data_IF_444133582429
#
_entry.id   IF_444133582429
#
_cell.length_a   1.000
_cell.length_b   1.000
_cell.length_c   1.000
_cell.angle_alpha   90.00
_cell.angle_beta   90.00
_cell.angle_gamma   90.00
#
_symmetry.space_group_name_H-M   'P 1'
#
loop_
_entity.id
_entity.type
_entity.pdbx_description
1 polymer ?
#
# COMPACT_ATOMS: atom_id res chain seq x y z
N UNK A 1 20.48 6.00 -23.07
CA UNK A 1 20.25 6.25 -21.75
C UNK A 1 18.71 6.83 -21.92
N UNK A 2 18.19 8.33 -23.05
CA UNK A 2 16.75 8.21 -23.25
C UNK A 2 15.69 7.07 -23.58
N UNK A 3 16.72 6.48 -24.86
CA UNK A 3 15.87 5.06 -25.16
C UNK A 3 14.91 3.89 -24.37
N UNK A 4 16.15 3.76 -23.25
CA UNK A 4 15.89 2.98 -22.04
C UNK A 4 14.64 3.11 -21.51
N UNK A 5 14.90 4.46 -20.89
CA UNK A 5 13.81 4.97 -20.14
C UNK A 5 11.86 5.06 -20.83
N UNK A 6 12.18 5.46 -22.10
CA UNK A 6 10.90 5.10 -23.13
C UNK A 6 10.31 3.93 -23.33
N UNK A 7 11.56 2.75 -23.16
CA UNK A 7 10.96 1.68 -23.40
C UNK A 7 10.45 1.47 -22.24
N UNK A 8 10.54 1.16 -21.05
CA UNK A 8 10.30 0.99 -19.67
C UNK A 8 8.54 1.56 -19.44
N UNK A 9 8.50 2.73 -20.36
CA UNK A 9 7.20 3.28 -20.44
C UNK A 9 6.42 2.92 -21.19
N UNK A 10 6.50 1.54 -21.96
CA UNK A 10 5.72 1.07 -22.66
C UNK A 10 5.08 0.12 -22.61
N UNK A 11 6.26 -0.96 -22.02
CA UNK A 11 5.85 -2.12 -21.87
C UNK A 11 5.08 -2.26 -20.16
N UNK A 12 4.55 -0.99 -19.86
CA UNK A 12 3.48 -0.84 -18.64
C UNK A 12 2.42 -0.84 -18.34
N UNK A 13 1.80 -1.03 -20.14
CA UNK A 13 0.42 -0.86 -19.88
C UNK A 13 0.00 -2.17 -20.68
N UNK A 14 0.44 -3.50 -20.62
CA UNK A 14 0.32 -5.01 -20.77
C UNK A 14 -1.10 -5.09 -20.23
N UNK A 15 -2.31 -6.42 -20.61
CA UNK A 15 -3.27 -6.65 -19.76
C UNK A 15 -2.47 -7.69 -18.85
N UNK A 16 -2.62 -7.51 -16.98
CA UNK A 16 -2.15 -8.00 -16.50
C UNK A 16 -3.05 -9.33 -15.66
N UNK A 17 -2.70 -10.52 -15.96
CA UNK A 17 -4.01 -11.88 -15.30
C UNK A 17 -2.32 -12.58 -14.60
N UNK A 18 -1.32 -12.16 -14.96
CA UNK A 18 -0.03 -12.94 -14.02
C UNK A 18 1.01 -12.10 -13.47
N UNK A 19 1.94 -12.30 -12.90
CA UNK A 19 2.99 -11.86 -12.70
C UNK A 19 3.81 -11.55 -13.68
N UNK A 20 4.15 -10.24 -13.97
CA UNK A 20 5.16 -9.77 -15.12
C UNK A 20 6.61 -9.80 -14.35
N UNK A 21 7.02 -10.88 -14.97
CA UNK A 21 8.58 -10.96 -14.99
C UNK A 21 8.83 -11.00 -15.91
N UNK A 22 9.83 -9.57 -15.65
CA UNK A 22 10.53 -8.77 -16.99
C UNK A 22 11.73 -9.32 -16.94
N UNK A 23 12.31 -10.11 -17.29
CA UNK A 23 13.62 -10.34 -17.41
C UNK A 23 14.48 -9.76 -18.35
N UNK A 24 15.03 -8.19 -18.12
CA UNK A 24 15.85 -7.91 -19.03
C UNK A 24 17.48 -8.29 -18.55
N UNK A 25 17.81 -8.67 -19.61
CA UNK A 25 19.41 -9.06 -19.74
C UNK A 25 20.12 -8.12 -19.18
N UNK A 26 21.00 -8.08 -18.31
CA UNK A 26 22.35 -7.83 -17.86
C UNK A 26 22.17 -6.28 -17.30
N UNK A 27 21.10 -5.63 -16.88
CA UNK A 27 21.47 -4.19 -16.24
C UNK A 27 19.56 -4.17 -15.43
N UNK A 28 19.04 -4.64 -15.48
CA UNK A 28 17.28 -4.19 -14.54
C UNK A 28 17.07 -5.04 -13.93
N UNK A 29 17.23 -5.09 -12.36
CA UNK A 29 16.80 -6.04 -11.72
C UNK A 29 15.16 -6.47 -12.13
N UNK A 30 14.71 -7.39 -10.86
CA UNK A 30 13.05 -7.17 -10.86
C UNK A 30 12.22 -6.55 -10.51
N UNK A 31 11.11 -6.35 -11.30
CA UNK A 31 10.17 -5.42 -10.64
C UNK A 31 8.89 -6.18 -10.46
N UNK A 32 8.20 -5.39 -9.33
CA UNK A 32 7.05 -6.24 -8.90
C UNK A 32 5.87 -5.68 -8.00
N UNK A 33 4.42 -5.62 -8.33
CA UNK A 33 3.24 -4.95 -8.64
C UNK A 33 3.33 -5.36 -6.93
N UNK A 34 2.70 -4.66 -6.34
CA UNK A 34 2.05 -5.05 -5.00
C UNK A 34 0.38 -4.23 -4.57
N UNK A 35 -0.39 -4.18 -5.87
CA UNK A 35 -1.34 -3.38 -5.60
C UNK A 35 -2.46 -4.69 -5.79
N UNK A 36 -3.64 -4.05 -5.53
CA UNK A 36 -4.92 -4.83 -5.95
C UNK A 36 -5.55 -4.72 -7.35
N UNK A 37 -6.02 -5.32 -8.17
CA UNK A 37 -6.74 -4.58 -9.27
C UNK A 37 -8.34 -4.03 -8.74
N UNK A 38 -8.02 -3.06 -9.55
CA UNK A 38 -9.73 -2.29 -9.16
C UNK A 38 -10.61 -2.69 -10.03
N UNK A 39 -11.70 -4.00 -9.23
CA UNK A 39 -12.84 -4.46 -10.15
C UNK A 39 -14.50 -4.07 -9.85
N UNK A 40 -15.28 -3.89 -10.31
CA UNK A 40 -16.66 -3.75 -10.32
C UNK A 40 -17.47 -4.94 -8.88
N UNK A 41 -16.37 -5.62 -8.55
CA UNK A 41 -16.90 -7.11 -7.99
C UNK A 41 -17.00 -6.87 -6.55
N UNK A 42 -15.31 -5.80 -6.02
CA UNK A 42 -15.18 -6.03 -4.64
C UNK A 42 -14.96 -4.52 -4.44
N UNK A 43 -16.42 -4.24 -3.86
CA UNK A 43 -16.30 -2.95 -2.44
C UNK A 43 -15.48 -3.40 -1.19
N UNK A 44 -14.61 -2.75 -0.97
CA UNK A 44 -13.84 -2.67 0.51
C UNK A 44 -14.78 -2.03 1.19
N UNK A 45 -15.23 -2.01 1.91
CA UNK A 45 -16.07 -2.08 3.16
C UNK A 45 -16.95 -2.88 3.64
N UNK A 46 -17.16 -3.83 5.03
CA UNK A 46 -17.99 -4.13 5.33
C UNK A 46 -18.48 -3.13 6.67
N UNK A 47 -18.56 -1.92 6.37
CA UNK A 47 -19.66 -1.19 7.44
C UNK A 47 -20.92 -0.95 6.27
N UNK A 48 -21.89 -1.10 7.03
CA UNK A 48 -23.21 -0.80 6.60
C UNK A 48 -23.42 -0.41 5.25
N UNK A 49 -22.25 0.18 4.76
CA UNK A 49 -22.67 1.22 3.22
C UNK A 49 -21.75 0.32 2.08
N UNK A 50 -22.94 -0.60 1.19
CA UNK A 50 -21.96 -0.73 0.13
C UNK A 50 -21.27 0.01 -0.79
N UNK A 51 -19.69 0.36 -0.21
CA UNK A 51 -19.58 1.14 -1.30
C UNK A 51 -17.96 0.59 -2.31
N UNK A 52 -19.37 0.32 -3.58
CA UNK A 52 -18.58 -0.31 -4.44
C UNK A 52 -17.48 0.97 -5.43
N UNK A 53 -16.70 0.29 -6.04
CA UNK A 53 -16.08 1.14 -7.06
C UNK A 53 -16.96 0.90 -8.57
N UNK A 54 -17.20 1.76 -8.99
CA UNK A 54 -18.18 1.89 -10.61
C UNK A 54 -17.31 2.66 -11.37
N UNK A 55 -17.56 1.41 -12.73
CA UNK A 55 -17.09 1.89 -13.79
C UNK A 55 -18.02 2.19 -14.72
N UNK A 56 -18.29 3.08 -15.29
CA UNK A 56 -19.27 3.81 -16.30
C UNK A 56 -18.63 3.38 -17.91
N UNK A 57 -18.88 3.00 -18.90
CA UNK A 57 -18.73 3.77 -19.53
C UNK A 57 -19.01 5.06 -20.46
N UNK A 58 -18.41 6.12 -20.43
CA UNK A 58 -18.70 7.71 -20.39
C UNK A 58 -18.79 7.70 -22.09
N UNK A 59 -18.01 7.13 -23.19
CA UNK A 59 -17.40 7.21 -24.41
C UNK A 59 -17.29 5.89 -25.11
N UNK A 60 -17.78 5.50 -26.00
CA UNK A 60 -17.68 3.75 -27.05
C UNK A 60 -17.14 4.44 -28.01
N UNK A 61 -16.43 3.34 -28.87
CA UNK A 61 -15.60 3.36 -29.98
C UNK A 61 -16.34 3.16 -31.48
N UNK A 62 -18.04 2.92 -30.79
CA UNK A 62 -18.86 2.76 -31.69
C UNK A 62 -19.73 4.07 -31.65
N UNK A 63 -19.79 4.86 -31.34
CA UNK A 63 -20.49 6.41 -31.19
C UNK A 63 -19.30 7.46 -31.29
N UNK A 64 -18.41 7.37 -30.60
CA UNK A 64 -17.62 8.18 -30.21
C UNK A 64 -15.80 7.91 -30.37
N UNK A 65 -15.10 7.64 -31.13
CA UNK A 65 -14.42 7.26 -32.11
C UNK A 65 -13.19 6.82 -31.00
N UNK A 66 -13.10 6.69 -29.88
CA UNK A 66 -12.66 6.62 -28.66
C UNK A 66 -13.34 6.05 -27.66
N UNK A 67 -12.54 5.93 -26.51
CA UNK A 67 -13.23 5.07 -25.31
C UNK A 67 -12.75 5.57 -24.20
N UNK A 68 -13.36 6.10 -23.11
CA UNK A 68 -13.65 6.84 -21.61
C UNK A 68 -14.53 5.94 -20.77
N UNK A 69 -13.72 5.44 -19.29
CA UNK A 69 -14.66 5.18 -18.30
C UNK A 69 -14.32 6.69 -17.24
N UNK A 70 -15.56 6.35 -17.19
CA UNK A 70 -15.85 7.11 -15.97
C UNK A 70 -15.71 6.14 -14.37
N UNK A 71 -14.94 6.71 -13.51
CA UNK A 71 -14.26 5.95 -12.42
C UNK A 71 -14.95 6.49 -11.22
N UNK A 72 -15.56 6.14 -10.67
CA UNK A 72 -16.32 6.40 -9.16
C UNK A 72 -15.73 5.35 -8.05
N UNK A 73 -15.11 5.68 -7.05
CA UNK A 73 -14.37 5.35 -6.44
C UNK A 73 -13.91 6.26 -4.89
N UNK A 74 -14.22 5.40 -3.91
CA UNK A 74 -13.39 6.35 -2.12
C UNK A 74 -11.82 5.99 -2.52
N UNK A 75 -11.29 6.95 -1.78
CA UNK A 75 -10.20 7.63 -1.56
C UNK A 75 -9.24 5.92 -0.97
N UNK A 76 -10.11 5.72 -0.48
CA UNK A 76 -9.58 4.34 0.43
C UNK A 76 -10.07 2.89 -0.25
N UNK A 77 -9.88 2.99 -1.65
CA UNK A 77 -10.25 1.79 -2.23
C UNK A 77 -9.37 1.06 -2.61
N UNK A 78 -8.78 -0.40 -2.57
CA UNK A 78 -8.09 -1.37 -3.15
C UNK A 78 -6.95 -0.91 -2.29
N UNK A 79 -5.67 -1.13 -3.23
CA UNK A 79 -4.53 -0.92 -1.85
C UNK A 79 -4.20 0.51 -2.06
N UNK A 80 -4.25 1.23 -1.47
CA UNK A 80 -4.47 2.64 -0.66
C UNK A 80 -3.23 3.58 0.30
N UNK A 81 -3.37 4.47 0.39
CA UNK A 81 -2.31 5.19 0.92
C UNK A 81 -3.56 6.49 1.86
N UNK A 82 -2.52 6.28 3.55
CA UNK A 82 -3.48 7.64 4.25
C UNK A 82 -2.04 8.25 4.61
N UNK A 83 -2.40 9.60 4.86
CA UNK A 83 -1.60 10.66 5.44
C UNK A 83 -2.32 10.71 6.17
N UNK A 84 -1.94 12.21 7.28
CA UNK A 84 -1.96 12.88 8.30
C UNK A 84 -3.08 13.50 8.19
N UNK A 85 -3.95 14.10 7.05
CA UNK A 85 -5.08 14.52 7.21
C UNK A 85 -6.78 13.28 7.27
N UNK A 86 -6.06 12.01 7.03
CA UNK A 86 -7.07 11.09 7.32
C UNK A 86 -7.65 11.28 8.30
N UNK A 87 -6.81 11.53 9.22
CA UNK A 87 -7.38 11.39 10.98
C UNK A 87 -7.56 12.84 11.43
N UNK A 88 -6.75 13.71 11.00
CA UNK A 88 -6.95 15.08 11.70
C UNK A 88 -6.85 16.17 10.62
N UNK A 89 -8.30 17.08 10.80
CA UNK A 89 -7.74 18.24 10.22
C UNK A 89 -7.19 19.05 10.35
N UNK A 90 -6.53 19.65 8.82
CA UNK A 90 -5.28 20.67 9.06
C UNK A 90 -3.89 20.16 9.48
N UNK A 91 -4.20 18.97 9.25
CA UNK A 91 -2.63 18.28 8.73
C UNK A 91 -2.73 18.04 7.14
N UNK A 92 -1.17 17.81 7.36
CA UNK A 92 -1.03 16.91 5.86
C UNK A 92 -1.47 16.28 4.92
N UNK A 93 -1.81 16.68 3.75
CA UNK A 93 -2.61 15.98 3.07
C UNK A 93 -1.73 15.78 1.50
N UNK A 94 -2.03 14.71 0.65
CA UNK A 94 -1.47 14.42 -0.14
C UNK A 94 -0.25 15.16 -1.22
N UNK A 95 -1.35 16.50 -1.42
CA UNK A 95 -0.68 17.54 -2.19
C UNK A 95 0.08 18.18 -2.10
N UNK A 96 0.30 17.66 -0.75
CA UNK A 96 1.20 18.71 0.41
C UNK A 96 2.74 18.28 -0.05
N UNK A 97 2.87 17.02 0.33
CA UNK A 97 3.95 16.00 0.20
C UNK A 97 5.22 16.13 -0.92
N UNK A 98 6.08 16.27 -0.74
CA UNK A 98 7.74 15.97 -1.82
C UNK A 98 7.48 14.92 -2.55
N UNK A 99 7.64 14.75 -3.57
CA UNK A 99 7.22 13.22 -4.34
C UNK A 99 8.33 12.33 -3.50
N UNK A 100 9.33 12.76 -2.99
CA UNK A 100 10.58 12.07 -2.20
C UNK A 100 10.29 11.30 -1.33
N UNK A 101 9.01 11.43 -0.49
CA UNK A 101 7.80 11.30 0.42
C UNK A 101 7.55 9.93 0.26
N UNK A 102 7.20 9.62 -1.39
CA UNK A 102 6.80 8.08 -1.85
C UNK A 102 7.64 7.40 -2.32
N UNK A 103 9.17 7.49 -2.04
CA UNK A 103 9.95 6.16 -2.92
C UNK A 103 11.43 6.62 -1.71
N UNK A 104 11.88 5.16 -1.43
CA UNK A 104 13.12 4.74 -0.81
C UNK A 104 13.45 3.77 -0.98
N UNK A 105 14.14 3.27 0.32
CA UNK A 105 14.54 1.72 0.67
C UNK A 105 13.30 1.01 1.67
N UNK A 106 12.82 -0.14 1.23
CA UNK A 106 11.54 -0.68 1.92
C UNK A 106 12.38 -1.96 2.42
N UNK A 107 12.12 -2.28 4.06
CA UNK A 107 12.08 -3.64 4.05
C UNK A 107 10.79 -4.44 4.40
N UNK A 108 10.54 -5.81 3.97
CA UNK A 108 9.56 -6.30 4.68
C UNK A 108 9.71 -7.25 6.21
N UNK A 109 8.72 -7.35 6.88
CA UNK A 109 8.77 -7.61 8.45
C UNK A 109 8.12 -9.03 7.71
N UNK A 110 8.62 -9.65 8.33
CA UNK A 110 8.05 -10.88 8.19
C UNK A 110 7.42 -11.48 9.23
N UNK A 111 5.65 -11.46 9.48
CA UNK A 111 4.42 -11.66 10.32
C UNK A 111 3.66 -12.88 9.92
N UNK A 112 3.94 -13.89 8.94
CA UNK A 112 3.32 -14.53 8.60
C UNK A 112 2.63 -15.90 9.63
N UNK A 113 3.85 -16.08 10.65
CA UNK A 113 3.05 -16.91 11.46
C UNK A 113 2.15 -16.45 12.50
N UNK A 114 1.90 -15.33 12.39
CA UNK A 114 0.65 -14.92 13.30
C UNK A 114 -0.72 -15.02 12.94
N UNK A 115 -1.21 -15.70 13.68
CA UNK A 115 -3.15 -15.87 13.64
C UNK A 115 -3.72 -14.88 14.10
N UNK A 116 -5.24 -15.26 14.17
CA UNK A 116 -6.13 -13.98 14.25
C UNK A 116 -5.64 -13.63 15.81
N UNK A 117 -6.16 -12.51 15.99
CA UNK A 117 -5.77 -11.88 17.79
C UNK A 117 -4.83 -11.88 18.01
N UNK A 118 -3.62 -12.37 17.33
CA UNK A 118 -2.33 -12.30 17.54
C UNK A 118 -1.39 -11.04 17.47
N UNK A 119 -0.72 -10.67 18.37
CA UNK A 119 0.25 -9.21 18.42
C UNK A 119 1.45 -9.52 17.79
N UNK A 120 1.72 -8.17 16.39
CA UNK A 120 2.85 -7.77 15.75
C UNK A 120 3.85 -7.39 17.25
N UNK A 121 4.97 -7.90 17.59
CA UNK A 121 5.81 -7.06 18.52
C UNK A 121 7.40 -7.05 18.18
N UNK A 122 8.05 -6.42 19.30
CA UNK A 122 9.64 -6.26 18.82
C UNK A 122 10.27 -7.42 18.62
N UNK A 123 9.71 -8.58 18.95
CA UNK A 123 10.34 -9.80 18.66
C UNK A 123 10.53 -9.99 16.75
N UNK A 124 9.69 -9.40 16.12
CA UNK A 124 9.48 -9.46 14.60
C UNK A 124 10.27 -8.45 14.05
N UNK A 125 10.31 -7.10 14.69
CA UNK A 125 11.05 -6.36 14.31
C UNK A 125 13.15 -6.37 14.76
N UNK A 126 12.93 -7.60 15.71
CA UNK A 126 14.72 -7.97 15.82
C UNK A 126 14.85 -9.02 15.09
N UNK A 127 13.81 -9.72 14.89
CA UNK A 127 14.13 -11.26 13.55
C UNK A 127 14.75 -10.15 11.87
N UNK A 128 13.79 -9.27 11.54
CA UNK A 128 14.42 -8.51 10.61
C UNK A 128 15.34 -7.55 10.43
N UNK A 129 16.31 -7.87 11.87
CA UNK A 129 18.02 -7.16 11.69
C UNK A 129 18.49 -5.82 11.67
N UNK A 130 18.96 -5.84 11.28
CA UNK A 130 20.01 -3.94 11.22
C UNK A 130 19.49 -3.74 10.37
N UNK A 131 19.04 -4.44 9.01
CA UNK A 131 18.08 -3.26 8.00
C UNK A 131 16.90 -2.51 8.27
N UNK A 132 16.35 -2.73 9.52
CA UNK A 132 15.12 -2.22 9.83
C UNK A 132 15.33 -0.52 9.93
N UNK A 133 16.75 -0.50 10.50
CA UNK A 133 17.26 0.96 10.73
C UNK A 133 18.09 1.60 9.32
N UNK A 134 18.30 1.00 8.46
CA UNK A 134 18.20 1.57 7.33
C UNK A 134 17.00 1.59 6.28
N UNK A 135 16.08 1.17 6.35
CA UNK A 135 14.64 1.47 5.49
C UNK A 135 13.90 2.86 5.74
N UNK A 136 13.47 3.29 4.53
CA UNK A 136 12.51 4.65 4.78
C UNK A 136 11.37 3.67 4.72
N UNK A 137 10.71 2.79 4.15
CA UNK A 137 9.28 2.02 4.93
C UNK A 137 9.70 1.02 5.09
N UNK A 138 8.82 0.46 6.21
CA UNK A 138 8.70 -1.21 7.17
C UNK A 138 7.19 -1.55 6.05
N UNK A 139 7.65 -2.61 5.76
CA UNK A 139 6.33 -3.50 4.82
C UNK A 139 6.03 -4.44 5.92
N UNK A 140 4.86 -4.76 6.67
CA UNK A 140 4.07 -6.11 7.43
C UNK A 140 3.39 -6.82 6.71
N UNK A 141 4.45 -8.19 6.70
CA UNK A 141 3.55 -9.20 5.70
C UNK A 141 3.29 -10.19 6.41
N UNK A 142 1.70 -10.10 6.81
CA UNK A 142 1.00 -10.99 7.41
C UNK A 142 0.33 -12.31 6.72
N UNK A 143 0.85 -12.51 5.51
CA UNK A 143 0.08 -13.49 4.30
C UNK A 143 -1.43 -13.39 4.56
N UNK A 144 -1.74 -12.00 5.16
CA UNK A 144 -3.62 -11.68 4.90
C UNK A 144 -4.09 -11.09 3.71
N UNK A 145 -2.98 -11.02 2.58
CA UNK A 145 -3.84 -11.22 1.05
C UNK A 145 -4.14 -11.72 1.03
N UNK A 146 -4.03 -13.04 1.24
CA UNK A 146 -4.21 -14.53 0.97
C UNK A 146 -6.00 -14.76 1.40
N UNK A 147 -6.75 -13.91 1.52
CA UNK A 147 -7.86 -14.01 2.12
C UNK A 147 -9.18 -12.65 1.26
N UNK A 148 -7.72 -11.89 0.66
CA UNK A 148 -8.98 -11.19 -0.33
C UNK A 148 -10.07 -11.71 -0.93
N UNK A 149 -11.10 -11.19 -0.83
CA UNK A 149 -12.55 -11.50 -1.17
C UNK A 149 -13.29 -12.52 -0.48
N UNK A 150 -12.79 -12.76 0.54
CA UNK A 150 -13.06 -13.71 1.29
C UNK A 150 -14.06 -12.57 3.25
N UNK A 151 -14.97 -13.52 3.22
CA UNK A 151 -15.32 -12.33 4.57
C UNK A 151 -14.30 -12.83 5.78
N UNK A 152 -12.99 -13.62 5.89
CA UNK A 152 -12.02 -13.91 6.23
C UNK A 152 -11.13 -12.54 6.62
N UNK A 153 -11.25 -11.92 5.47
CA UNK A 153 -10.28 -10.49 5.28
C UNK A 153 -10.57 -9.46 6.23
N UNK A 154 -11.86 -9.21 6.44
CA UNK A 154 -12.51 -8.73 8.11
C UNK A 154 -12.12 -8.94 8.97
N UNK A 155 -11.95 -9.81 9.73
CA UNK A 155 -11.47 -10.66 10.46
C UNK A 155 -10.77 -10.18 11.22
N UNK A 156 -10.79 -10.75 12.51
CA UNK A 156 -9.74 -10.20 13.71
C UNK A 156 -7.88 -10.50 13.41
N UNK A 157 -7.49 -9.33 12.21
CA UNK A 157 -6.13 -9.73 12.18
C UNK A 157 -4.77 -9.06 12.72
N UNK A 158 -3.96 -9.76 12.70
CA UNK A 158 -2.46 -9.39 13.67
C UNK A 158 -2.89 -7.48 13.29
N UNK A 159 -2.61 -6.91 15.19
CA UNK A 159 -2.20 -5.71 14.84
C UNK A 159 -1.15 -5.23 15.51
N UNK A 160 -0.05 -4.36 15.26
CA UNK A 160 1.28 -3.95 16.17
C UNK A 160 0.79 -3.76 17.39
N UNK A 161 1.75 -4.02 18.69
CA UNK A 161 1.51 -3.40 19.99
C UNK A 161 2.15 -2.25 19.67
N UNK A 162 1.79 -1.66 21.23
CA UNK A 162 2.19 -0.17 21.27
C UNK A 162 4.12 -0.16 21.29
N UNK A 163 4.79 -1.17 21.55
CA UNK A 163 5.99 -1.11 21.98
C UNK A 163 6.63 -0.79 20.85
N UNK A 164 6.06 -1.60 19.35
CA UNK A 164 6.32 -1.81 17.64
C UNK A 164 5.91 0.03 17.74
N UNK A 165 4.46 -0.27 17.96
CA UNK A 165 4.24 1.77 17.26
C UNK A 165 5.29 2.92 17.87
N UNK A 166 5.65 3.08 19.07
CA UNK A 166 6.77 3.85 19.42
C UNK A 166 8.00 3.26 18.97
N UNK A 167 8.51 2.82 18.71
CA UNK A 167 9.58 1.94 18.04
C UNK A 167 9.42 3.02 16.60
N UNK A 168 8.74 2.63 15.37
CA UNK A 168 8.34 3.16 14.44
C UNK A 168 7.80 5.07 13.94
N UNK A 169 7.59 5.42 15.81
CA UNK A 169 7.42 6.76 15.66
C UNK A 169 8.86 7.76 16.42
N UNK A 170 9.85 6.55 16.72
CA UNK A 170 10.94 6.81 17.28
C UNK A 170 12.42 7.02 16.09
N UNK A 171 11.90 6.55 14.85
CA UNK A 171 12.90 6.25 13.85
C UNK A 171 12.40 7.10 13.10
N UNK A 172 13.24 7.17 11.78
CA UNK A 172 12.90 8.44 10.58
C UNK A 172 12.22 7.39 9.39
N UNK A 173 11.14 6.90 9.62
CA UNK A 173 10.34 6.46 8.44
C UNK A 173 10.01 7.34 7.99
N UNK A 174 9.62 7.11 6.64
CA UNK A 174 8.52 7.77 5.06
C UNK A 174 7.07 7.64 5.74
N UNK A 175 7.04 5.98 5.97
CA UNK A 175 5.81 5.10 6.30
C UNK A 175 5.89 3.76 6.49
N UNK A 176 4.50 3.18 6.43
CA UNK A 176 4.41 1.83 6.89
C UNK A 176 3.28 1.50 5.78
N UNK A 177 3.43 0.07 6.12
CA UNK A 177 2.37 -0.68 5.07
C UNK A 177 1.91 -2.16 5.52
N UNK A 178 0.97 -2.59 5.22
CA UNK A 178 1.08 -3.96 5.16
C UNK A 178 -0.46 -4.82 4.67
N UNK A 179 -0.41 -5.74 4.22
CA UNK A 179 -1.57 -6.55 3.64
C UNK A 179 -2.46 -6.73 4.12
N UNK A 180 -3.48 -6.07 4.90
CA UNK A 180 -4.03 -5.92 5.71
C UNK A 180 -5.65 -4.91 5.38
N UNK A 181 -6.31 -4.10 6.60
CA UNK A 181 -7.44 -3.37 5.89
C UNK A 181 -6.68 -2.23 6.95
N UNK A 182 -6.26 -2.59 7.91
CA UNK A 182 -5.79 -1.18 8.26
C UNK A 182 -5.10 -1.67 9.43
N UNK A 183 -4.32 -0.39 10.53
CA UNK A 183 -3.18 -0.78 11.24
C UNK A 183 -3.93 -1.22 12.83
N UNK A 184 -5.63 -0.44 12.62
CA UNK A 184 -6.15 -0.96 13.90
C UNK A 184 -6.93 -1.96 13.90
N UNK A 185 -7.31 -2.85 14.94
CA UNK A 185 -8.36 -3.79 14.76
C UNK A 185 -9.12 -3.62 14.47
N UNK A 186 -10.29 -4.07 13.95
CA UNK A 186 -11.90 -4.24 13.35
C UNK A 186 -12.54 -3.08 14.61
N UNK A 187 -12.50 -4.04 15.67
CA UNK A 187 -13.34 -3.34 17.09
C UNK A 187 -13.14 -2.42 17.61
N UNK A 188 -11.57 -1.40 16.73
CA UNK A 188 -11.46 -0.12 17.00
C UNK A 188 -11.91 1.14 16.74
N UNK A 189 -13.55 0.90 16.66
CA UNK A 189 -14.11 2.19 16.20
C UNK A 189 -13.07 3.83 16.44
N UNK A 190 -12.50 3.90 17.14
CA UNK A 190 -11.65 5.21 17.63
C UNK A 190 -10.15 5.34 16.51
N UNK A 191 -9.46 4.12 16.39
CA UNK A 191 -8.66 4.67 15.31
C UNK A 191 -7.20 4.94 16.18
N UNK A 192 -7.32 4.57 17.33
CA UNK A 192 -6.06 4.25 18.05
C UNK A 192 -4.62 4.41 17.60
N UNK A 193 -4.50 3.69 16.88
CA UNK A 193 -3.34 3.68 16.29
C UNK A 193 -2.90 4.25 15.07
N UNK A 194 -4.01 5.00 14.26
CA UNK A 194 -3.91 5.67 13.12
C UNK A 194 -3.45 7.49 14.03
N UNK A 195 -4.45 7.05 14.73
CA UNK A 195 -4.61 8.82 15.85
C UNK A 195 -2.81 8.87 16.84
N UNK A 196 -2.50 7.85 17.15
CA UNK A 196 -1.11 7.65 17.38
C UNK A 196 0.09 8.06 16.23
N UNK A 197 0.15 7.33 15.21
CA UNK A 197 0.99 7.29 13.92
C UNK A 197 0.41 8.67 13.29
N UNK A 198 -0.47 9.18 12.96
CA UNK A 198 -0.37 10.92 12.88
C UNK A 198 -0.80 11.99 13.58
N UNK A 199 -0.21 11.58 15.20
CA UNK A 199 -0.74 12.91 15.02
C UNK A 199 0.38 14.09 15.79
N UNK A 200 1.93 13.49 15.38
CA UNK A 200 2.96 14.63 15.58
C UNK A 200 4.10 13.72 14.53
N UNK A 201 3.72 13.08 13.56
CA UNK A 201 4.69 13.03 12.08
C UNK A 201 3.93 12.94 10.73
N UNK A 202 4.76 13.18 9.95
CA UNK A 202 3.96 13.02 8.61
C UNK A 202 4.57 12.07 7.67
N UNK A 203 4.36 11.00 8.16
CA UNK A 203 4.74 9.36 7.46
C UNK A 203 3.21 8.91 7.31
N UNK A 204 3.34 8.10 6.01
CA UNK A 204 2.53 7.78 5.64
C UNK A 204 2.04 6.50 5.83
N UNK A 205 1.13 5.56 5.99
CA UNK A 205 0.09 4.77 6.30
C UNK A 205 -0.26 3.96 4.81
N UNK A 206 0.08 2.80 4.82
CA UNK A 206 0.05 1.73 3.06
C UNK A 206 -0.90 0.55 3.42
N UNK A 207 -1.76 0.55 3.05
CA UNK A 207 -2.72 -0.77 3.51
C UNK A 207 -3.29 -1.55 1.89
N UNK A 208 -3.70 -2.58 2.58
CA UNK A 208 -4.31 -3.29 1.37
C UNK A 208 -3.27 -3.86 0.23
N UNK A 209 -1.89 -4.28 0.44
CA UNK A 209 -0.50 -4.95 0.30
C UNK A 209 -0.77 -6.29 -0.38
N UNK A 210 -0.52 -6.23 -1.48
CA UNK A 210 0.03 -7.76 -1.60
C UNK A 210 1.20 -8.59 -2.38
N UNK A 211 1.49 -9.62 -2.27
CA UNK A 211 2.49 -10.19 -2.70
C UNK A 211 4.02 -9.93 -1.93
N UNK A 212 4.11 -9.47 -0.49
CA UNK A 212 5.07 -9.06 0.03
C UNK A 212 6.09 -10.50 0.18
N UNK A 213 5.73 -11.40 -0.44
CA UNK A 213 6.45 -12.36 -0.01
C UNK A 213 7.25 -12.66 -1.19
N UNK A 214 7.31 -11.64 -2.71
CA UNK A 214 8.17 -11.85 -3.30
C UNK A 214 9.19 -10.53 -3.03
N UNK A 215 9.23 -9.96 -2.26
CA UNK A 215 10.53 -9.10 -1.99
C UNK A 215 11.59 -9.76 -1.07
N UNK A 216 11.57 -11.05 -0.42
CA UNK A 216 12.61 -11.68 0.36
C UNK A 216 12.92 -10.74 1.74
N UNK A 217 14.28 -10.89 2.43
CA UNK A 217 14.41 -10.60 3.11
C UNK A 217 15.42 -8.94 3.80
N UNK A 218 16.19 -8.80 2.29
CA UNK A 218 16.83 -7.49 2.22
C UNK A 218 16.05 -6.26 1.65
N UNK A 219 16.85 -5.41 1.65
CA UNK A 219 16.31 -4.01 1.38
C UNK A 219 16.37 -3.90 -0.13
N UNK A 220 15.27 -3.30 -0.84
CA UNK A 220 14.68 -3.20 -1.81
C UNK A 220 14.74 -1.74 -2.19
N UNK A 221 13.93 -1.10 -3.53
CA UNK A 221 14.17 0.10 -3.96
C UNK A 221 12.11 -0.36 -3.83
N UNK A 222 11.75 0.84 -3.05
CA UNK A 222 9.93 0.68 -3.04
C UNK A 222 9.63 2.36 -3.65
N UNK A 223 8.29 2.60 -4.30
CA UNK A 223 7.30 3.15 -4.47
C UNK A 223 6.14 2.95 -4.61
N UNK A 224 5.20 4.11 -3.71
CA UNK A 224 4.11 3.89 -3.78
C UNK A 224 3.41 6.12 -4.24
N UNK A 225 3.22 6.08 -4.98
CA UNK A 225 2.53 7.23 -5.13
C UNK A 225 1.24 7.96 -5.67
N UNK A 226 0.96 8.00 -4.64
CA UNK A 226 -0.51 9.01 -5.06
C UNK A 226 -1.22 9.69 -5.98
N UNK A 227 -2.39 9.87 -6.37
CA UNK A 227 -2.88 10.71 -6.73
C UNK A 227 -2.86 12.06 -6.13
N UNK A 228 -2.43 13.14 -7.53
CA UNK A 228 -2.26 14.56 -6.31
C UNK A 228 -3.59 14.94 -6.96
N UNK A 229 -4.24 14.74 -5.80
CA UNK A 229 -5.98 15.21 -5.37
C UNK A 229 -5.54 16.45 -4.59
N UNK A 230 -6.29 17.79 -4.89
CA UNK A 230 -6.12 18.55 -3.88
C UNK A 230 -6.92 18.36 -2.39
N UNK A 231 -6.55 18.64 -1.56
CA UNK A 231 -6.99 18.55 0.01
C UNK A 231 -7.06 16.86 0.13
N UNK A 232 -6.47 15.96 -0.15
CA UNK A 232 -7.15 14.53 -0.43
C UNK A 232 -6.37 13.66 1.07
N UNK A 233 -7.41 13.66 1.60
CA UNK A 233 -7.19 12.50 3.01
C UNK A 233 -6.78 11.36 2.87
N UNK A 234 -6.78 10.67 0.91
CA UNK A 234 -6.42 9.39 1.00
C UNK A 234 -6.48 9.20 -0.83
N UNK A 235 -5.61 7.76 -1.03
CA UNK A 235 -5.56 8.04 -2.19
C UNK A 235 -4.98 6.40 -2.64
N UNK A 236 -5.87 6.06 -3.58
CA UNK A 236 -5.14 4.65 -4.19
C UNK A 236 -4.07 4.82 -4.58
N UNK A 237 -3.26 3.63 -4.96
CA UNK A 237 -1.73 3.62 -5.46
C UNK A 237 -1.20 2.92 -6.39
N UNK A 238 -0.16 2.97 -6.55
CA UNK A 238 0.12 1.45 -7.50
C UNK A 238 1.74 1.34 -6.63
N UNK A 239 1.85 0.66 -5.80
CA UNK A 239 2.76 0.01 -4.90
C UNK A 239 3.76 -0.62 -5.78
N UNK A 240 4.85 -0.55 -6.08
CA UNK A 240 6.31 -1.15 -6.71
C UNK A 240 7.45 -1.06 -5.96
N UNK A 241 8.04 -2.23 -6.14
CA UNK A 241 9.20 -2.63 -5.65
C UNK A 241 9.99 -3.07 -7.37
N UNK A 242 11.31 -2.55 -7.23
CA UNK A 242 12.58 -2.97 -7.93
C UNK A 242 13.50 -3.73 -7.29
N UNK A 243 14.58 -4.41 -7.53
CA UNK A 243 15.79 -5.01 -7.45
C UNK A 243 17.02 -4.80 -8.01
N UNK A 244 17.86 -4.51 -7.73
CA UNK A 244 18.90 -4.22 -8.49
C UNK A 244 20.20 -5.38 -8.54
#
# INVERSE_FOLDING_TARGET
>A
MVDTLLKIFWEMFLPMEEICYFQFLEVVGMVFSFCRLFENKYGIVRLEYDRKTELYPANSYEQDVFKETLLQMYTYTGTHMDPPAHIFAGRTTFDEFPPEQFIGKALVIDCCELRECEVISMEHIRQAGENVKKADFLLFHLCWDKRWGMDAYFGDYPCMDEEVLNFILSGNYKGIGFDVIGIDPIIDVNLTRHKKLFRNCDMVNIENLKNLDLCGTDLFWFSCFPLKIENSDGSPVRAVAWFE
#
